data_IF_347147802492
#
_entry.id   IF_347147802492
#
_cell.length_a   1.000
_cell.length_b   1.000
_cell.length_c   1.000
_cell.angle_alpha   90.00
_cell.angle_beta   90.00
_cell.angle_gamma   90.00
#
_symmetry.space_group_name_H-M   'P 1'
#
loop_
_entity.id
_entity.type
_entity.pdbx_description
1 polymer ?
#
# COMPACT_ATOMS: atom_id res chain seq x y z
N UNK A 1 10.07 -58.89 9.60
CA UNK A 1 10.56 -57.75 10.67
C UNK A 1 9.01 -56.75 10.82
N UNK A 2 8.76 -56.32 11.94
CA UNK A 2 7.60 -55.74 12.51
C UNK A 2 8.50 -54.37 12.44
N UNK A 3 7.88 -53.59 11.54
CA UNK A 3 8.14 -52.08 11.53
C UNK A 3 7.68 -51.21 12.43
N UNK A 4 8.37 -50.90 13.38
CA UNK A 4 8.07 -50.53 15.09
C UNK A 4 8.12 -48.70 15.43
N UNK A 5 8.99 -48.05 14.24
CA UNK A 5 9.50 -46.58 14.74
C UNK A 5 8.32 -45.73 13.59
N UNK A 6 6.83 -45.57 13.93
CA UNK A 6 6.68 -43.92 14.14
C UNK A 6 7.28 -43.04 14.75
N UNK A 7 8.10 -41.83 14.38
CA UNK A 7 8.68 -40.65 15.08
C UNK A 7 7.31 -40.43 15.99
N UNK A 8 7.08 -40.38 17.31
CA UNK A 8 6.52 -39.91 18.14
C UNK A 8 6.97 -38.71 18.93
N UNK A 9 6.49 -37.79 18.73
CA UNK A 9 6.91 -36.37 19.71
C UNK A 9 7.57 -37.02 21.02
N UNK A 10 8.75 -36.32 21.15
CA UNK A 10 9.23 -36.84 23.00
C UNK A 10 8.29 -35.80 23.73
N UNK A 11 7.29 -35.45 23.51
CA UNK A 11 6.67 -34.54 25.03
C UNK A 11 4.99 -34.73 24.50
N UNK A 12 4.39 -34.50 25.71
CA UNK A 12 2.84 -34.52 25.89
C UNK A 12 2.74 -33.68 26.65
N UNK A 13 1.62 -32.36 26.03
CA UNK A 13 1.17 -31.40 27.06
C UNK A 13 0.30 -31.59 27.37
N UNK A 14 -0.90 -31.17 28.47
CA UNK A 14 -2.18 -30.70 29.34
C UNK A 14 -2.15 -29.33 29.26
N UNK A 15 -3.63 -29.26 29.74
CA UNK A 15 -4.26 -28.27 30.26
C UNK A 15 -4.53 -28.86 31.62
N UNK A 16 -3.99 -28.62 32.67
CA UNK A 16 -4.35 -29.00 34.22
C UNK A 16 -5.78 -28.44 34.55
N UNK A 17 -6.97 -29.30 35.28
CA UNK A 17 -8.29 -29.02 35.45
C UNK A 17 -8.12 -28.59 36.82
N UNK A 18 -7.40 -28.75 37.66
CA UNK A 18 -7.64 -28.40 39.08
C UNK A 18 -8.04 -29.77 40.29
N UNK A 19 -7.54 -30.41 39.61
CA UNK A 19 -8.01 -32.18 39.73
C UNK A 19 -7.93 -33.23 39.67
N UNK A 20 -7.30 -33.20 38.50
CA UNK A 20 -6.35 -34.60 37.86
C UNK A 20 -5.30 -34.84 38.13
N UNK A 21 -4.76 -35.95 38.88
CA UNK A 21 -3.54 -36.41 39.34
C UNK A 21 -2.53 -37.17 37.93
N UNK A 22 -3.39 -37.86 37.49
CA UNK A 22 -2.73 -38.93 36.34
C UNK A 22 -2.59 -38.20 35.09
N UNK A 23 -1.21 -37.84 34.42
CA UNK A 23 -1.15 -37.72 33.37
C UNK A 23 -0.32 -38.62 32.31
N UNK A 24 -1.06 -38.89 31.29
CA UNK A 24 0.18 -40.01 30.48
C UNK A 24 0.84 -39.49 29.59
N UNK A 25 2.08 -40.69 29.53
CA UNK A 25 3.01 -39.94 27.92
C UNK A 25 2.86 -41.57 27.13
N UNK A 26 2.96 -41.22 25.91
CA UNK A 26 2.46 -41.76 25.01
C UNK A 26 4.17 -42.75 23.99
N UNK A 27 5.19 -42.48 24.87
CA UNK A 27 6.92 -42.64 23.90
C UNK A 27 7.31 -43.43 24.64
N UNK A 28 8.34 -44.14 24.50
CA UNK A 28 8.96 -45.08 25.09
C UNK A 28 10.17 -44.51 25.96
N UNK A 29 10.03 -45.03 27.33
CA UNK A 29 11.34 -44.00 28.56
C UNK A 29 12.03 -45.16 29.31
N UNK A 30 13.52 -45.38 28.32
CA UNK A 30 14.08 -46.13 29.08
C UNK A 30 14.66 -46.04 30.65
N UNK A 31 14.47 -45.10 31.03
CA UNK A 31 15.18 -44.40 32.44
C UNK A 31 13.67 -43.46 33.32
N UNK A 32 13.58 -43.61 33.74
CA UNK A 32 12.88 -42.29 34.94
C UNK A 32 13.70 -40.97 34.56
N UNK A 33 14.93 -41.13 34.90
CA UNK A 33 15.34 -39.91 34.87
C UNK A 33 15.60 -39.12 33.55
N UNK A 34 15.43 -39.76 32.54
CA UNK A 34 15.22 -38.95 30.90
C UNK A 34 14.26 -38.08 31.62
N UNK A 35 13.14 -38.34 32.11
CA UNK A 35 11.43 -37.51 31.95
C UNK A 35 11.90 -36.25 32.51
N UNK A 36 11.61 -35.56 32.23
CA UNK A 36 11.84 -34.05 33.03
C UNK A 36 9.96 -33.76 32.76
N UNK A 37 9.62 -33.04 33.92
CA UNK A 37 7.95 -32.77 34.27
C UNK A 37 8.20 -31.08 34.79
N UNK A 38 7.35 -30.80 33.56
CA UNK A 38 7.24 -29.14 34.45
C UNK A 38 6.04 -28.52 34.14
N UNK A 39 5.75 -27.45 34.96
CA UNK A 39 4.16 -27.11 35.42
C UNK A 39 4.34 -25.73 34.64
N UNK A 40 3.90 -25.01 33.83
CA UNK A 40 4.29 -23.63 33.12
C UNK A 40 5.48 -22.99 33.11
N UNK A 41 6.04 -24.08 32.75
CA UNK A 41 8.14 -24.20 32.73
C UNK A 41 8.59 -24.04 33.34
N UNK A 42 7.73 -24.33 34.66
CA UNK A 42 9.14 -24.53 35.85
C UNK A 42 9.27 -26.39 36.07
N UNK A 43 10.68 -26.74 35.83
CA UNK A 43 10.63 -28.09 36.26
C UNK A 43 10.70 -28.90 37.85
N UNK A 44 9.80 -29.37 37.77
CA UNK A 44 9.42 -30.03 38.94
C UNK A 44 10.19 -31.10 39.29
N UNK A 45 10.76 -30.77 40.43
CA UNK A 45 12.13 -32.31 41.09
C UNK A 45 11.53 -33.72 41.52
N UNK A 46 10.40 -32.67 42.44
CA UNK A 46 9.60 -33.83 43.66
C UNK A 46 7.62 -33.92 43.03
N UNK A 47 7.51 -34.41 43.72
CA UNK A 47 5.68 -34.47 44.06
C UNK A 47 4.86 -35.36 43.29
N UNK A 48 5.65 -36.23 42.19
CA UNK A 48 5.04 -36.94 41.62
C UNK A 48 5.90 -38.68 40.95
N UNK A 49 5.16 -39.36 40.78
CA UNK A 49 5.54 -40.43 40.26
C UNK A 49 5.68 -41.17 39.03
N UNK A 50 6.22 -41.98 38.50
CA UNK A 50 6.44 -42.03 36.75
C UNK A 50 6.03 -43.58 37.28
N UNK A 51 5.57 -44.01 36.15
CA UNK A 51 5.35 -45.97 35.64
C UNK A 51 5.13 -45.87 33.99
N UNK A 52 5.66 -46.81 33.82
CA UNK A 52 5.70 -47.32 32.35
C UNK A 52 7.12 -47.45 32.04
N UNK A 53 7.83 -47.22 32.78
CA UNK A 53 9.31 -47.02 32.11
C UNK A 53 9.31 -48.67 31.25
N UNK A 54 10.28 -48.94 29.91
CA UNK A 54 10.19 -49.63 29.07
C UNK A 54 9.13 -50.17 28.60
N UNK A 55 8.01 -49.19 28.50
CA UNK A 55 6.65 -49.59 28.12
C UNK A 55 7.00 -48.54 26.36
N UNK A 56 6.58 -49.90 25.68
CA UNK A 56 6.40 -48.89 24.22
C UNK A 56 5.58 -48.27 23.51
N UNK A 57 4.56 -48.73 24.60
CA UNK A 57 3.27 -47.13 24.22
C UNK A 57 3.07 -46.39 25.32
N UNK A 58 4.44 -46.17 26.21
CA UNK A 58 4.31 -44.91 27.47
C UNK A 58 3.67 -45.11 28.24
N UNK A 59 3.60 -44.27 29.28
CA UNK A 59 3.19 -44.70 30.87
C UNK A 59 2.37 -43.78 31.25
N UNK A 60 2.60 -43.04 32.68
CA UNK A 60 2.03 -42.01 33.31
C UNK A 60 2.58 -41.58 34.25
N UNK A 61 2.72 -40.41 34.50
CA UNK A 61 2.91 -39.48 35.56
C UNK A 61 1.98 -39.13 36.69
N UNK A 62 1.96 -39.99 38.09
CA UNK A 62 1.04 -39.36 38.69
C UNK A 62 1.70 -38.56 40.10
N UNK A 63 0.67 -37.11 40.00
CA UNK A 63 1.09 -36.11 40.90
C UNK A 63 0.51 -36.57 42.22
N UNK A 64 0.89 -35.77 43.77
CA UNK A 64 0.78 -36.40 44.86
C UNK A 64 -0.49 -34.92 45.06
N UNK A 65 -0.45 -34.03 44.41
CA UNK A 65 -1.08 -32.87 44.43
C UNK A 65 -1.23 -32.74 43.20
N UNK A 66 -2.69 -32.41 42.34
CA UNK A 66 -3.07 -32.17 41.08
C UNK A 66 -2.70 -30.62 41.14
N UNK A 67 -2.06 -30.70 39.49
CA UNK A 67 -1.77 -29.06 39.13
C UNK A 67 -2.72 -28.63 39.34
N UNK A 68 -2.55 -27.00 39.85
CA UNK A 68 -3.64 -25.81 40.05
C UNK A 68 -4.22 -25.71 38.24
N UNK A 69 -5.64 -25.73 38.16
CA UNK A 69 -6.51 -25.40 37.16
C UNK A 69 -5.93 -24.28 36.12
N UNK A 70 -5.90 -24.66 34.91
CA UNK A 70 -5.44 -23.78 34.05
C UNK A 70 -3.32 -23.67 33.94
N UNK A 71 -2.76 -24.30 35.07
CA UNK A 71 -1.80 -24.30 34.52
C UNK A 71 -1.58 -25.56 33.52
N UNK A 72 -0.39 -25.38 32.51
CA UNK A 72 0.48 -26.36 31.52
C UNK A 72 1.17 -27.51 32.43
N UNK A 73 1.21 -28.63 32.30
CA UNK A 73 1.49 -29.81 32.25
C UNK A 73 2.13 -30.27 30.88
N UNK A 74 3.75 -30.02 31.49
CA UNK A 74 4.59 -30.84 30.07
C UNK A 74 5.29 -31.87 30.54
N UNK A 75 5.18 -33.41 29.72
CA UNK A 75 5.98 -34.22 30.35
C UNK A 75 7.09 -34.69 28.99
N UNK A 76 8.04 -34.19 29.47
CA UNK A 76 9.10 -34.11 28.32
C UNK A 76 10.51 -35.28 28.35
N UNK A 77 10.50 -36.48 27.22
CA UNK A 77 11.95 -36.94 27.39
C UNK A 77 13.08 -36.33 27.00
N UNK A 78 13.82 -35.98 27.95
CA UNK A 78 15.15 -35.32 27.93
C UNK A 78 16.58 -36.13 27.91
N UNK A 79 16.89 -37.05 26.65
CA UNK A 79 18.16 -38.12 26.99
C UNK A 79 19.33 -37.12 27.35
N UNK A 80 19.35 -37.41 28.03
CA UNK A 80 21.41 -37.13 28.17
C UNK A 80 22.13 -37.60 27.39
N UNK A 81 22.78 -36.59 26.31
CA UNK A 81 23.62 -36.91 25.68
C UNK A 81 24.92 -37.58 25.52
N UNK A 82 25.34 -38.92 26.15
CA UNK A 82 26.25 -39.84 26.60
C UNK A 82 25.64 -41.03 26.39
N UNK A 83 26.60 -41.88 26.00
CA UNK A 83 26.77 -43.43 26.34
C UNK A 83 26.83 -43.73 27.97
N UNK A 84 25.86 -44.65 28.01
CA UNK A 84 26.05 -45.33 29.15
C UNK A 84 26.48 -46.43 29.49
N UNK A 85 26.13 -47.52 28.57
CA UNK A 85 26.76 -48.71 28.20
C UNK A 85 28.29 -49.48 27.79
N UNK A 86 28.47 -50.04 28.30
CA UNK A 86 29.97 -50.28 28.01
C UNK A 86 30.24 -51.96 27.81
N UNK A 87 30.32 -52.37 26.53
CA UNK A 87 30.08 -53.79 26.49
C UNK A 87 31.83 -54.10 26.47
N UNK A 88 31.76 -55.08 27.55
CA UNK A 88 32.69 -55.81 28.23
C UNK A 88 33.49 -57.08 26.95
N UNK A 89 34.77 -56.53 26.11
CA UNK A 89 35.56 -57.97 25.76
C UNK A 89 35.40 -59.37 26.42
N UNK A 90 34.62 -60.39 25.96
CA UNK A 90 34.31 -61.65 26.57
C UNK A 90 33.02 -61.79 27.23
N UNK A 91 32.03 -60.38 27.37
CA UNK A 91 30.73 -60.25 27.92
C UNK A 91 29.72 -60.89 26.83
N UNK A 92 28.61 -61.27 27.53
CA UNK A 92 27.31 -61.61 27.28
C UNK A 92 26.41 -60.23 25.98
N UNK A 93 26.44 -60.30 24.93
CA UNK A 93 25.92 -59.81 23.98
C UNK A 93 24.54 -59.87 24.32
N UNK A 94 24.05 -59.58 25.19
CA UNK A 94 22.42 -60.09 25.33
C UNK A 94 21.30 -58.42 24.99
N UNK A 95 20.52 -59.44 23.81
CA UNK A 95 20.07 -58.71 22.70
C UNK A 95 18.68 -57.41 23.48
N UNK A 96 18.43 -57.59 24.71
CA UNK A 96 17.61 -56.46 25.39
C UNK A 96 18.77 -55.23 25.68
N UNK A 97 19.95 -55.41 26.21
CA UNK A 97 21.02 -54.50 26.56
C UNK A 97 21.51 -54.12 25.01
N UNK A 98 21.41 -54.52 24.24
CA UNK A 98 21.76 -54.29 22.46
C UNK A 98 20.61 -53.45 21.83
N UNK A 99 19.64 -53.69 22.09
CA UNK A 99 18.55 -53.07 21.87
C UNK A 99 18.40 -52.01 22.28
N UNK A 100 18.21 -51.51 24.08
CA UNK A 100 18.15 -50.26 24.77
C UNK A 100 19.17 -49.33 23.86
N UNK A 101 20.51 -49.70 23.83
CA UNK A 101 21.59 -48.85 23.52
C UNK A 101 21.06 -48.49 21.99
N UNK A 102 20.57 -49.25 21.08
CA UNK A 102 20.06 -48.69 19.89
C UNK A 102 18.92 -47.55 19.95
N UNK A 103 17.95 -48.15 20.91
CA UNK A 103 16.83 -47.31 21.18
C UNK A 103 17.11 -46.07 21.49
N UNK A 104 18.11 -45.66 22.83
CA UNK A 104 18.80 -44.72 23.47
C UNK A 104 19.39 -43.66 22.55
N UNK A 105 20.06 -44.26 21.50
CA UNK A 105 20.23 -43.35 20.24
C UNK A 105 19.63 -43.24 19.03
N UNK A 106 18.51 -43.68 18.71
CA UNK A 106 17.14 -43.14 18.13
C UNK A 106 16.29 -41.85 18.87
N UNK A 107 15.78 -42.45 20.47
CA UNK A 107 15.09 -41.32 20.90
C UNK A 107 16.25 -39.95 21.03
N UNK A 108 18.03 -40.05 21.65
CA UNK A 108 18.06 -38.59 21.19
C UNK A 108 18.24 -38.49 19.46
N UNK A 109 18.64 -38.92 18.49
CA UNK A 109 18.18 -38.36 17.19
C UNK A 109 16.92 -37.56 17.61
N UNK A 110 15.64 -38.66 17.71
CA UNK A 110 14.52 -38.02 17.36
C UNK A 110 14.12 -36.83 18.39
N UNK A 111 14.67 -36.56 19.66
CA UNK A 111 14.89 -35.19 20.56
C UNK A 111 15.52 -34.30 19.65
N UNK A 112 16.49 -34.17 18.90
CA UNK A 112 17.03 -33.52 18.18
C UNK A 112 16.35 -32.75 16.78
N UNK A 113 15.90 -33.90 15.93
CA UNK A 113 15.03 -33.50 15.24
C UNK A 113 13.15 -32.55 15.66
N UNK A 114 13.17 -33.04 16.88
CA UNK A 114 11.67 -31.85 17.53
C UNK A 114 12.03 -30.58 17.77
N UNK A 115 13.47 -30.99 18.42
CA UNK A 115 13.93 -29.83 18.59
C UNK A 115 14.11 -28.78 17.78
N UNK A 116 14.51 -28.56 16.64
CA UNK A 116 14.82 -28.39 15.64
C UNK A 116 13.43 -27.82 15.19
N UNK A 117 12.52 -28.03 15.26
CA UNK A 117 11.06 -27.77 14.78
C UNK A 117 10.90 -26.25 15.90
N UNK A 118 11.37 -25.64 16.72
CA UNK A 118 11.05 -24.77 17.50
C UNK A 118 12.01 -23.79 16.89
N UNK A 119 13.15 -23.96 16.15
CA UNK A 119 14.23 -23.15 15.94
C UNK A 119 13.82 -22.61 14.79
N UNK A 120 13.86 -21.49 14.08
CA UNK A 120 14.28 -20.42 13.39
C UNK A 120 14.37 -21.30 12.15
N UNK A 121 13.55 -21.73 11.05
CA UNK A 121 14.36 -22.73 9.38
C UNK A 121 14.46 -21.74 8.28
N UNK A 122 14.93 -22.38 7.58
CA UNK A 122 14.95 -21.32 6.08
C UNK A 122 14.80 -22.60 5.38
N UNK A 123 14.10 -22.62 4.07
CA UNK A 123 13.90 -23.73 2.82
C UNK A 123 15.30 -24.49 2.69
N UNK A 124 14.85 -25.74 2.04
CA UNK A 124 15.97 -26.49 1.77
C UNK A 124 16.51 -26.04 0.25
N UNK A 125 15.74 -25.25 -0.19
CA UNK A 125 16.33 -24.98 -1.27
C UNK A 125 16.79 -23.25 -1.54
N UNK A 126 16.73 -22.72 -0.73
CA UNK A 126 17.79 -20.87 -0.29
C UNK A 126 16.42 -20.54 0.79
N UNK A 127 16.80 -18.92 0.29
CA UNK A 127 15.67 -17.90 0.81
C UNK A 127 16.03 -17.58 2.19
N UNK A 128 15.37 -16.43 2.99
CA UNK A 128 15.17 -15.61 4.60
C UNK A 128 14.93 -17.06 5.07
N UNK A 129 15.11 -16.67 6.54
CA UNK A 129 15.08 -17.29 7.75
C UNK A 129 13.20 -17.27 7.72
N UNK A 130 12.70 -17.81 8.12
CA UNK A 130 11.08 -18.40 8.11
C UNK A 130 10.50 -18.18 9.42
N UNK A 131 9.98 -16.80 10.05
CA UNK A 131 9.20 -16.69 11.12
C UNK A 131 8.13 -17.74 11.08
N UNK A 132 7.18 -18.34 9.99
CA UNK A 132 6.47 -19.18 10.00
C UNK A 132 4.77 -18.20 10.75
N UNK A 133 4.97 -16.67 10.88
CA UNK A 133 3.95 -16.45 11.77
C UNK A 133 4.21 -15.99 13.28
N UNK A 134 4.93 -16.80 14.06
CA UNK A 134 5.12 -16.97 15.02
C UNK A 134 6.18 -15.85 15.62
N UNK A 135 5.35 -15.11 17.03
CA UNK A 135 6.65 -14.00 17.60
C UNK A 135 7.50 -14.14 17.71
N UNK A 136 8.55 -13.21 17.92
CA UNK A 136 9.83 -13.35 17.79
C UNK A 136 10.27 -12.39 18.89
N UNK A 137 10.60 -12.80 20.03
CA UNK A 137 10.68 -11.85 21.71
C UNK A 137 11.94 -11.94 21.92
N UNK A 138 12.23 -11.14 22.91
CA UNK A 138 13.51 -10.77 23.69
C UNK A 138 14.77 -11.12 23.15
N UNK A 139 15.04 -10.12 21.70
CA UNK A 139 15.98 -9.87 21.02
C UNK A 139 16.72 -8.88 21.80
N UNK A 140 18.29 -8.49 21.62
CA UNK A 140 18.77 -7.14 22.23
C UNK A 140 18.67 -6.13 21.61
N UNK A 141 18.90 -4.98 21.40
CA UNK A 141 18.85 -3.63 21.07
C UNK A 141 20.31 -3.95 19.98
N UNK A 142 19.24 -3.54 18.62
CA UNK A 142 20.86 -3.66 17.42
C UNK A 142 21.96 -2.62 17.80
N UNK A 143 23.08 -3.36 17.30
CA UNK A 143 24.57 -2.59 17.41
C UNK A 143 25.16 -2.33 15.84
N UNK A 144 24.43 -2.81 15.17
CA UNK A 144 25.11 -2.83 14.08
C UNK A 144 23.82 -3.15 12.99
N UNK A 145 24.39 -2.45 11.59
CA UNK A 145 22.96 -1.69 11.00
C UNK A 145 22.19 -2.69 9.97
N UNK A 146 22.44 -4.23 10.17
CA UNK A 146 21.62 -5.32 9.34
C UNK A 146 21.19 -5.76 10.89
N UNK A 147 21.03 -5.83 12.05
CA UNK A 147 20.66 -6.26 13.29
C UNK A 147 18.98 -6.38 13.38
N UNK A 148 18.12 -7.40 13.98
CA UNK A 148 17.01 -7.09 14.17
C UNK A 148 16.39 -6.34 14.97
N UNK A 149 15.51 -5.16 14.88
CA UNK A 149 14.76 -4.52 16.07
C UNK A 149 13.81 -4.88 16.50
N UNK A 150 13.70 -4.40 17.80
CA UNK A 150 12.75 -4.78 19.05
C UNK A 150 11.61 -3.73 18.27
N UNK A 151 9.99 -3.32 18.49
CA UNK A 151 9.23 -2.73 18.19
C UNK A 151 9.52 -1.34 18.88
N UNK A 152 9.86 -1.49 20.55
CA UNK A 152 10.01 -0.95 21.70
C UNK A 152 11.69 0.11 20.54
N UNK A 153 12.55 -0.68 20.07
CA UNK A 153 13.62 0.41 19.84
C UNK A 153 13.21 0.90 18.27
N UNK A 154 12.29 0.44 17.82
CA UNK A 154 11.58 1.15 16.27
C UNK A 154 11.17 2.37 16.85
N UNK A 155 10.47 1.93 17.46
CA UNK A 155 9.42 3.56 18.26
C UNK A 155 9.67 4.40 19.06
N UNK A 156 11.34 4.34 19.61
CA UNK A 156 12.01 4.84 20.42
C UNK A 156 12.56 5.95 19.24
N UNK A 157 13.42 4.73 18.42
CA UNK A 157 14.34 6.42 17.21
C UNK A 157 13.44 6.14 15.92
N UNK A 158 12.42 5.80 15.56
CA UNK A 158 11.81 6.38 14.52
C UNK A 158 10.66 7.30 14.73
N UNK A 159 10.80 7.60 15.83
CA UNK A 159 10.45 9.30 16.68
C UNK A 159 11.15 10.12 16.44
N UNK A 160 12.39 9.95 15.70
CA UNK A 160 13.02 11.27 15.45
C UNK A 160 12.40 12.65 15.34
N UNK A 161 10.89 12.62 14.98
CA UNK A 161 10.67 13.59 14.46
C UNK A 161 8.84 13.62 14.79
N UNK A 162 8.79 13.34 16.47
CA UNK A 162 7.43 13.67 16.91
C UNK A 162 6.98 14.88 16.95
N UNK A 163 6.11 14.94 15.98
CA UNK A 163 5.47 16.39 15.46
C UNK A 163 4.34 16.65 16.68
N UNK A 164 5.04 17.65 17.68
CA UNK A 164 4.03 17.99 18.71
C UNK A 164 2.80 19.19 18.36
N UNK A 165 2.52 19.64 17.41
CA UNK A 165 1.76 20.80 16.84
C UNK A 165 2.61 21.98 17.79
N UNK A 166 1.23 22.59 17.74
CA UNK A 166 2.14 24.26 18.23
C UNK A 166 2.31 23.99 19.66
N UNK A 167 3.69 25.02 19.56
CA UNK A 167 4.77 25.15 21.19
C UNK A 167 3.81 25.40 22.06
N UNK A 168 3.85 25.09 23.11
CA UNK A 168 3.25 25.10 24.69
C UNK A 168 4.75 25.62 25.45
N UNK A 169 4.04 26.32 26.55
CA UNK A 169 4.96 26.90 27.74
C UNK A 169 4.96 26.05 28.85
N UNK A 170 4.34 25.35 28.34
CA UNK A 170 3.89 23.90 29.90
C UNK A 170 4.11 23.09 29.63
N UNK A 171 4.61 22.21 28.46
CA UNK A 171 4.92 20.79 27.86
C UNK A 171 6.15 20.85 27.25
N UNK A 172 6.10 19.62 28.46
CA UNK A 172 8.18 19.38 28.12
C UNK A 172 7.96 18.82 27.01
N UNK A 173 9.34 19.19 26.12
CA UNK A 173 9.28 18.52 24.81
C UNK A 173 11.05 17.74 25.12
N UNK A 174 10.77 16.41 24.39
CA UNK A 174 12.20 15.83 24.16
C UNK A 174 13.16 16.20 23.14
N UNK A 175 14.30 15.82 23.20
CA UNK A 175 14.86 15.85 22.08
C UNK A 175 14.60 15.23 20.10
N UNK A 176 14.46 15.78 19.47
CA UNK A 176 14.02 15.04 18.11
C UNK A 176 12.47 15.69 18.13
N UNK A 177 11.86 16.38 18.96
CA UNK A 177 10.42 16.40 19.16
C UNK A 177 10.24 17.73 17.88
N UNK A 178 9.29 17.78 17.02
CA UNK A 178 9.11 19.37 15.98
C UNK A 178 7.92 19.71 16.57
N UNK A 179 7.78 21.45 16.76
CA UNK A 179 6.55 22.17 17.12
C UNK A 179 6.68 23.10 15.97
N UNK A 180 5.33 23.77 15.67
CA UNK A 180 4.95 25.08 15.08
C UNK A 180 5.61 26.22 16.17
N UNK A 181 6.41 26.88 15.63
CA UNK A 181 5.86 28.36 17.02
C UNK A 181 5.89 29.71 15.84
N UNK A 182 5.01 30.89 16.01
CA UNK A 182 4.91 32.02 15.08
C UNK A 182 4.78 31.22 13.72
N UNK A 183 4.24 30.57 13.29
CA UNK A 183 3.77 30.06 12.06
C UNK A 183 5.11 29.30 11.42
N UNK A 184 6.20 29.33 12.31
CA UNK A 184 7.53 28.63 12.15
C UNK A 184 7.66 27.07 12.34
N UNK A 185 8.10 26.11 11.78
CA UNK A 185 8.44 24.69 12.45
C UNK A 185 9.89 24.54 12.92
N UNK A 186 9.83 24.29 13.88
CA UNK A 186 11.11 23.91 15.11
C UNK A 186 11.06 22.60 15.37
N UNK A 187 12.39 22.28 15.35
CA UNK A 187 13.17 20.84 15.87
C UNK A 187 13.83 21.14 16.83
N UNK A 188 13.50 20.33 18.34
CA UNK A 188 13.59 20.23 19.84
C UNK A 188 15.53 19.57 19.74
N UNK A 189 16.31 19.93 20.22
CA UNK A 189 18.23 19.74 20.25
C UNK A 189 17.82 18.62 21.00
N UNK A 190 17.94 19.49 22.14
CA UNK A 190 17.62 19.20 23.71
C UNK A 190 16.31 19.16 24.60
N UNK A 191 16.35 18.18 25.69
CA UNK A 191 15.01 18.42 26.11
C UNK A 191 14.91 19.59 27.15
N UNK A 192 13.86 20.04 26.76
CA UNK A 192 13.34 21.67 27.48
C UNK A 192 12.00 21.51 28.15
N UNK A 193 11.40 22.43 28.87
CA UNK A 193 10.21 22.83 29.39
C UNK A 193 10.25 24.20 29.55
N UNK A 194 9.17 24.56 28.79
CA UNK A 194 9.33 26.51 29.03
C UNK A 194 10.28 27.29 27.83
N UNK A 195 10.94 26.87 27.84
CA UNK A 195 11.98 27.52 26.35
C UNK A 195 11.50 27.75 25.22
N UNK A 196 11.42 28.67 24.64
CA UNK A 196 10.27 29.32 23.45
C UNK A 196 11.38 29.13 22.37
N UNK A 197 10.81 28.02 20.72
CA UNK A 197 11.44 27.99 19.92
C UNK A 197 12.22 29.57 19.26
N UNK A 198 13.49 29.52 18.81
CA UNK A 198 13.77 30.80 18.65
C UNK A 198 14.34 31.91 19.39
N UNK A 199 14.28 31.61 20.90
CA UNK A 199 14.97 32.21 22.08
C UNK A 199 16.36 31.58 22.26
N UNK A 200 16.96 30.25 21.88
CA UNK A 200 18.07 29.31 22.24
C UNK A 200 18.64 28.55 21.22
N UNK A 201 19.80 28.89 20.74
CA UNK A 201 19.48 27.71 19.23
C UNK A 201 20.52 26.37 19.94
N UNK A 202 20.81 26.42 21.34
CA UNK A 202 21.04 25.12 21.97
C UNK A 202 19.87 23.90 22.13
N UNK A 203 18.86 24.90 22.33
CA UNK A 203 17.36 23.59 22.23
C UNK A 203 16.75 24.21 21.21
N UNK A 204 16.86 24.75 20.72
CA UNK A 204 15.69 24.88 19.47
C UNK A 204 16.35 25.06 17.82
N UNK A 205 16.31 23.94 17.18
CA UNK A 205 16.55 24.49 15.35
C UNK A 205 15.52 24.82 14.90
N UNK A 206 15.86 26.40 13.83
CA UNK A 206 14.64 26.01 12.70
C UNK A 206 14.70 25.40 11.44
N UNK A 207 13.69 24.25 11.16
CA UNK A 207 13.17 23.48 10.25
C UNK A 207 12.61 23.99 8.68
N UNK A 208 11.67 24.97 9.50
CA UNK A 208 11.13 25.96 8.46
C UNK A 208 10.88 27.36 8.37
N UNK A 209 11.33 28.13 7.96
CA UNK A 209 10.69 29.19 8.15
C UNK A 209 9.22 29.57 7.98
N UNK A 210 8.45 30.40 8.43
CA UNK A 210 7.21 30.18 8.26
C UNK A 210 7.03 31.26 6.88
N UNK A 211 6.47 30.85 6.02
CA UNK A 211 6.13 31.64 4.41
C UNK A 211 5.74 33.00 4.97
N UNK A 212 6.63 34.02 4.09
CA UNK A 212 5.79 35.58 4.10
C UNK A 212 4.11 35.35 3.47
N UNK A 213 3.48 35.85 4.28
CA UNK A 213 1.84 35.76 4.67
C UNK A 213 1.88 36.18 2.56
N UNK A 214 1.31 35.55 2.17
CA UNK A 214 1.62 35.77 0.51
C UNK A 214 0.46 36.99 0.39
N UNK A 215 0.24 38.26 -0.46
CA UNK A 215 -0.41 39.38 -0.15
C UNK A 215 -1.81 38.49 -0.04
N UNK A 216 -2.82 39.65 0.99
CA UNK A 216 -3.91 38.83 1.36
C UNK A 216 -4.96 39.27 0.23
N UNK A 217 -5.32 38.44 -0.27
CA UNK A 217 -6.32 38.10 -1.48
C UNK A 217 -7.43 38.99 -0.73
N UNK A 218 -7.66 39.87 -1.39
CA UNK A 218 -8.92 40.70 -0.79
C UNK A 218 -9.72 40.19 0.04
N UNK A 219 -10.37 39.75 1.21
CA UNK A 219 -11.00 39.34 1.16
C UNK A 219 -12.38 39.92 1.54
N UNK A 220 -13.08 39.35 0.37
CA UNK A 220 -14.45 40.37 0.47
C UNK A 220 -15.23 40.71 1.47
N UNK A 221 -15.36 41.94 1.65
CA UNK A 221 -16.13 42.78 2.87
C UNK A 221 -17.15 42.13 3.59
N UNK A 222 -17.10 41.27 4.68
CA UNK A 222 -18.05 40.73 5.38
C UNK A 222 -18.81 41.87 5.98
N UNK A 223 -20.18 41.59 5.25
CA UNK A 223 -21.63 42.61 5.32
C UNK A 223 -21.45 43.48 6.65
N UNK A 224 -20.78 44.41 6.44
CA UNK A 224 -21.83 45.49 6.71
C UNK A 224 -22.51 45.61 5.42
N UNK A 225 -23.90 45.27 6.08
CA UNK A 225 -25.11 45.83 4.91
C UNK A 225 -24.29 47.53 5.42
N UNK A 226 -24.01 47.61 4.94
CA UNK A 226 -24.06 49.32 3.85
C UNK A 226 -25.49 48.84 4.08
N UNK A 227 -26.33 49.22 4.51
CA UNK A 227 -27.62 49.87 4.07
C UNK A 227 -27.44 50.91 2.97
N UNK A 228 -27.45 49.82 1.86
CA UNK A 228 -27.26 50.80 0.64
C UNK A 228 -28.43 51.80 0.50
N UNK A 229 -28.50 53.02 1.14
CA UNK A 229 -29.58 54.36 0.71
C UNK A 229 -29.61 54.56 -0.50
N UNK A 230 -30.42 53.92 -1.35
CA UNK A 230 -30.75 54.26 -2.46
C UNK A 230 -29.94 54.26 -3.74
N UNK A 231 -29.71 53.70 -4.83
CA UNK A 231 -29.28 53.26 -5.61
C UNK A 231 -28.88 55.01 -6.45
N UNK A 232 -27.26 55.79 -6.60
CA UNK A 232 -27.59 56.65 -7.09
C UNK A 232 -27.56 57.03 -8.52
N UNK A 233 -27.88 57.47 -9.52
CA UNK A 233 -28.34 58.09 -10.73
C UNK A 233 -27.00 58.83 -11.32
N UNK A 234 -26.49 57.64 -12.18
CA UNK A 234 -24.97 58.54 -13.13
C UNK A 234 -25.97 59.70 -14.07
N UNK A 235 -24.82 60.48 -14.01
CA UNK A 235 -25.10 62.17 -14.43
C UNK A 235 -23.98 62.60 -15.18
N UNK A 236 -22.82 61.84 -16.18
CA UNK A 236 -22.32 62.00 -16.65
C UNK A 236 -20.63 60.82 -16.65
N UNK A 237 -19.44 61.54 -17.03
CA UNK A 237 -18.04 60.71 -16.99
C UNK A 237 -18.37 59.61 -15.58
N UNK A 238 -18.06 58.42 -16.34
CA UNK A 238 -17.57 56.80 -15.01
C UNK A 238 -16.79 57.37 -14.01
N UNK A 239 -15.75 58.31 -15.14
CA UNK A 239 -14.46 58.52 -14.11
C UNK A 239 -14.49 59.53 -12.96
N UNK A 240 -15.75 59.89 -13.10
CA UNK A 240 -16.21 60.71 -11.23
C UNK A 240 -16.65 60.32 -10.47
N UNK A 241 -16.69 59.06 -10.47
CA UNK A 241 -17.73 58.25 -9.08
C UNK A 241 -16.56 57.03 -8.61
N UNK A 242 -15.75 57.94 -8.12
CA UNK A 242 -14.26 57.14 -7.26
C UNK A 242 -14.97 57.17 -5.48
N UNK A 243 -16.46 57.41 -5.23
CA UNK A 243 -17.03 56.68 -3.85
C UNK A 243 -17.30 55.87 -4.22
N UNK A 244 -17.18 54.71 -2.74
CA UNK A 244 -18.18 53.14 -2.90
C UNK A 244 -19.43 53.54 -3.15
N UNK A 245 -20.42 52.51 -3.99
CA UNK A 245 -21.72 52.83 -4.13
C UNK A 245 -22.26 51.77 -4.91
N UNK A 246 -23.68 51.65 -5.14
CA UNK A 246 -24.56 51.86 -6.35
C UNK A 246 -24.67 52.68 -7.25
N UNK A 247 -24.54 52.90 -8.04
CA UNK A 247 -25.05 53.76 -9.31
C UNK A 247 -25.29 52.69 -9.95
N UNK A 248 -26.45 53.76 -10.83
CA UNK A 248 -27.36 53.19 -12.54
C UNK A 248 -27.13 54.34 -13.34
N UNK A 249 -27.35 53.29 -14.46
CA UNK A 249 -28.08 54.71 -15.56
C UNK A 249 -29.36 53.72 -16.61
N UNK A 250 -30.37 54.28 -16.43
CA UNK A 250 -31.47 54.04 -16.57
C UNK A 250 -31.85 55.19 -18.26
N UNK A 251 -30.67 55.88 -18.57
CA UNK A 251 -30.60 56.54 -20.11
C UNK A 251 -29.42 55.67 -20.41
N UNK A 252 -29.76 55.69 -21.56
CA UNK A 252 -29.13 54.59 -22.91
C UNK A 252 -28.35 56.25 -23.89
N UNK A 253 -28.88 57.18 -23.72
CA UNK A 253 -28.11 58.40 -24.36
C UNK A 253 -26.85 58.48 -23.59
N UNK A 254 -26.83 58.60 -22.32
CA UNK A 254 -25.60 59.13 -21.65
C UNK A 254 -24.68 58.01 -21.85
N UNK A 255 -24.96 57.16 -21.71
CA UNK A 255 -23.60 55.44 -21.98
C UNK A 255 -23.03 55.76 -23.56
N UNK A 256 -21.62 56.83 -23.29
CA UNK A 256 -20.96 57.18 -24.77
C UNK A 256 -20.23 56.81 -24.26
N UNK A 257 -18.67 56.88 -25.14
CA UNK A 257 -16.97 56.43 -24.76
C UNK A 257 -16.76 57.87 -24.35
N UNK A 258 -17.22 59.19 -24.60
CA UNK A 258 -16.97 60.23 -23.83
C UNK A 258 -17.02 60.46 -22.50
N UNK A 259 -18.57 59.71 -22.26
CA UNK A 259 -18.31 59.49 -20.65
C UNK A 259 -18.08 58.29 -20.30
N UNK A 260 -17.02 57.59 -20.91
CA UNK A 260 -16.46 56.62 -20.63
C UNK A 260 -17.09 55.55 -19.95
N UNK A 261 -17.58 54.94 -20.80
CA UNK A 261 -18.95 53.96 -20.34
C UNK A 261 -18.30 52.56 -21.00
N UNK A 262 -18.38 51.32 -20.75
CA UNK A 262 -17.83 50.16 -21.42
C UNK A 262 -18.65 49.87 -23.04
N UNK A 263 -19.63 50.20 -22.93
CA UNK A 263 -20.64 49.84 -24.37
C UNK A 263 -21.59 51.07 -24.01
N UNK A 264 -21.73 51.35 -25.60
CA UNK A 264 -22.94 52.79 -25.79
C UNK A 264 -24.00 52.31 -26.13
N UNK A 265 -24.79 53.21 -26.06
CA UNK A 265 -26.46 53.20 -25.66
C UNK A 265 -27.14 52.03 -25.14
N UNK A 266 -26.55 52.05 -24.07
CA UNK A 266 -26.27 51.16 -22.39
C UNK A 266 -26.95 51.29 -21.42
N UNK A 267 -28.37 50.43 -20.77
CA UNK A 267 -29.14 50.67 -19.48
C UNK A 267 -27.98 50.29 -18.85
N UNK A 268 -27.60 50.33 -17.67
CA UNK A 268 -27.00 49.04 -16.65
C UNK A 268 -26.95 49.74 -15.00
N UNK A 269 -26.41 48.81 -14.38
CA UNK A 269 -25.47 49.00 -13.41
C UNK A 269 -24.58 49.09 -12.80
N UNK A 270 -23.63 50.09 -11.84
CA UNK A 270 -22.75 49.81 -11.67
C UNK A 270 -22.17 50.15 -10.08
N UNK A 271 -21.10 49.40 -9.51
CA UNK A 271 -20.83 49.41 -8.24
C UNK A 271 -19.46 49.90 -8.61
N UNK A 272 -18.81 50.55 -7.25
CA UNK A 272 -17.60 51.10 -6.94
C UNK A 272 -17.28 50.25 -5.56
N UNK A 273 -16.11 50.43 -5.33
CA UNK A 273 -15.35 49.62 -4.40
C UNK A 273 -14.38 50.43 -4.02
N UNK A 274 -13.31 50.38 -3.03
CA UNK A 274 -12.07 50.77 -2.56
C UNK A 274 -11.11 49.60 -2.41
N UNK A 275 -9.78 49.17 -3.26
CA UNK A 275 -9.36 48.48 -3.77
C UNK A 275 -8.03 48.34 -2.38
N UNK A 276 -7.70 49.81 -1.81
CA UNK A 276 -6.58 49.56 -1.14
C UNK A 276 -6.88 50.08 0.45
N UNK A 277 -6.22 50.22 1.39
CA UNK A 277 -6.57 50.31 2.78
C UNK A 277 -6.53 51.75 2.63
N UNK A 278 -5.47 52.36 1.95
CA UNK A 278 -5.90 54.09 2.19
C UNK A 278 -7.03 54.70 1.30
N UNK A 279 -8.31 54.10 0.65
CA UNK A 279 -9.03 54.38 0.15
C UNK A 279 -9.20 55.41 -1.06
N UNK A 280 -8.27 55.26 -2.10
CA UNK A 280 -7.15 56.10 -2.74
C UNK A 280 -7.33 55.19 -4.28
N UNK A 281 -7.48 54.27 -4.41
CA UNK A 281 -7.98 53.04 -5.46
C UNK A 281 -9.25 52.57 -5.58
N UNK A 282 -9.17 52.32 -6.69
CA UNK A 282 -11.10 51.98 -6.73
C UNK A 282 -11.50 51.12 -7.74
N UNK A 283 -12.27 49.91 -8.08
CA UNK A 283 -12.48 49.49 -8.89
C UNK A 283 -13.99 49.61 -9.18
N UNK A 284 -14.57 49.39 -10.41
CA UNK A 284 -15.83 49.60 -11.13
C UNK A 284 -15.92 48.40 -11.73
N UNK A 285 -17.46 48.19 -11.65
CA UNK A 285 -17.97 46.92 -12.12
C UNK A 285 -19.14 47.48 -12.53
N UNK A 286 -19.26 47.02 -13.83
CA UNK A 286 -20.31 47.61 -14.78
C UNK A 286 -21.24 46.30 -15.14
N UNK A 287 -22.34 46.22 -14.92
CA UNK A 287 -23.13 45.35 -15.42
C UNK A 287 -24.23 45.67 -16.43
N UNK A 288 -24.16 45.38 -18.00
CA UNK A 288 -24.76 45.89 -19.19
C UNK A 288 -26.59 45.33 -18.33
N UNK A 289 -27.47 45.93 -19.34
CA UNK A 289 -28.80 45.33 -19.42
C UNK A 289 -28.88 44.08 -20.49
N UNK A 290 -27.49 43.53 -21.29
CA UNK A 290 -27.39 43.06 -22.59
C UNK A 290 -26.97 41.71 -21.57
N UNK A 291 -26.83 41.56 -19.89
CA UNK A 291 -25.64 40.76 -19.32
C UNK A 291 -23.90 40.78 -19.30
N UNK A 292 -23.81 41.44 -20.32
CA UNK A 292 -22.17 41.60 -20.12
C UNK A 292 -22.21 42.38 -18.99
N UNK A 293 -20.82 41.53 -18.66
CA UNK A 293 -20.02 42.02 -17.30
C UNK A 293 -18.82 42.87 -17.51
N UNK A 294 -18.26 43.89 -17.30
CA UNK A 294 -17.28 44.80 -17.64
C UNK A 294 -16.82 45.28 -15.88
N UNK A 295 -15.46 44.94 -15.94
CA UNK A 295 -14.46 45.57 -14.33
C UNK A 295 -13.41 46.74 -15.08
N UNK A 296 -13.26 47.45 -14.35
CA UNK A 296 -12.02 48.40 -14.67
C UNK A 296 -11.71 48.90 -13.51
N UNK A 297 -10.03 48.95 -13.43
CA UNK A 297 -9.07 49.36 -12.14
C UNK A 297 -8.75 51.12 -12.18
N UNK A 298 -8.77 52.55 -11.02
CA UNK A 298 -8.36 53.17 -10.90
C UNK A 298 -6.61 52.94 -9.88
N UNK A 299 -5.79 53.02 -10.19
CA UNK A 299 -4.44 52.97 -9.73
C UNK A 299 -3.97 54.15 -9.68
N UNK A 300 -3.49 55.07 -8.65
CA UNK A 300 -2.48 55.64 -8.37
C UNK A 300 -3.38 57.15 -9.36
N UNK A 301 -4.60 56.92 -9.28
CA UNK A 301 -5.11 57.79 -10.31
C UNK A 301 -5.13 57.91 -11.67
N UNK A 302 -4.81 56.57 -12.30
CA UNK A 302 -4.78 56.28 -13.49
C UNK A 302 -5.91 54.90 -13.84
N UNK A 303 -6.59 55.30 -14.73
CA UNK A 303 -7.60 54.42 -14.92
C UNK A 303 -7.15 53.21 -16.30
N UNK A 304 -7.47 51.93 -15.86
CA UNK A 304 -7.09 50.81 -16.83
C UNK A 304 -8.52 51.05 -18.10
N UNK A 305 -7.99 50.43 -19.20
CA UNK A 305 -9.17 50.11 -20.07
C UNK A 305 -10.12 49.16 -19.42
N UNK A 306 -11.34 49.35 -19.81
CA UNK A 306 -12.66 48.27 -19.36
C UNK A 306 -12.46 46.98 -19.67
N UNK A 307 -12.48 45.75 -19.47
CA UNK A 307 -11.94 44.50 -19.35
C UNK A 307 -13.59 43.64 -19.31
N UNK A 308 -13.72 43.02 -20.67
CA UNK A 308 -15.30 42.22 -20.94
C UNK A 308 -15.00 40.82 -20.03
N UNK A 309 -15.62 40.51 -18.94
CA UNK A 309 -15.69 39.08 -18.71
C UNK A 309 -16.70 38.03 -19.87
N UNK A 310 -15.53 37.15 -20.06
CA UNK A 310 -16.17 36.32 -21.58
C UNK A 310 -17.33 35.13 -20.79
N UNK A 311 -17.95 35.13 -21.84
CA UNK A 311 -19.72 34.48 -21.09
C UNK A 311 -19.54 32.76 -22.04
N UNK A 312 -20.45 32.12 -20.84
CA UNK A 312 -20.66 31.03 -21.59
C UNK A 312 -20.84 30.99 -23.44
N UNK A 313 -21.21 32.26 -24.00
CA UNK A 313 -21.79 32.02 -25.30
C UNK A 313 -20.55 32.55 -25.89
N UNK A 314 -18.90 33.37 -25.39
CA UNK A 314 -18.12 33.35 -26.09
C UNK A 314 -17.11 31.93 -26.34
N UNK A 315 -17.43 30.66 -25.76
CA UNK A 315 -16.45 30.04 -26.04
C UNK A 315 -16.72 28.80 -26.94
N UNK A 316 -17.18 29.12 -28.14
CA UNK A 316 -17.35 28.28 -29.42
C UNK A 316 -16.30 27.63 -29.55
N UNK A 317 -14.75 27.69 -29.60
CA UNK A 317 -13.74 27.30 -29.90
C UNK A 317 -12.90 26.17 -29.19
N UNK A 318 -13.41 26.03 -27.86
CA UNK A 318 -13.01 24.81 -26.83
C UNK A 318 -13.59 23.61 -26.74
N UNK A 319 -13.10 22.75 -26.99
CA UNK A 319 -13.68 20.92 -26.75
C UNK A 319 -14.15 20.82 -25.74
N UNK A 320 -15.47 20.29 -24.74
CA UNK A 320 -15.55 19.92 -23.89
C UNK A 320 -15.03 18.70 -23.18
N UNK A 321 -15.00 18.18 -22.41
CA UNK A 321 -14.27 16.81 -21.78
C UNK A 321 -14.95 15.28 -22.42
N UNK A 322 -16.01 15.63 -22.87
CA UNK A 322 -17.39 14.79 -23.30
C UNK A 322 -16.85 14.64 -24.60
N UNK A 323 -16.78 15.72 -25.69
CA UNK A 323 -16.00 15.45 -26.83
C UNK A 323 -14.82 15.44 -27.25
N UNK A 324 -13.65 14.99 -26.47
CA UNK A 324 -12.65 14.52 -26.27
C UNK A 324 -12.54 12.79 -25.97
N UNK A 325 -13.85 12.51 -25.27
CA UNK A 325 -14.06 11.74 -24.83
C UNK A 325 -15.08 10.68 -25.72
N UNK A 326 -15.49 11.16 -26.37
CA UNK A 326 -16.17 11.06 -27.39
C UNK A 326 -15.21 10.22 -29.10
N UNK A 327 -14.27 11.06 -29.25
CA UNK A 327 -13.18 10.59 -30.32
C UNK A 327 -12.33 8.95 -29.93
N UNK A 328 -12.27 8.80 -28.37
CA UNK A 328 -11.26 8.00 -28.00
C UNK A 328 -12.55 6.39 -28.08
N UNK A 329 -13.45 6.46 -28.30
CA UNK A 329 -14.51 5.31 -28.31
C UNK A 329 -13.65 4.17 -29.02
N UNK A 330 -13.01 4.23 -30.19
CA UNK A 330 -12.55 3.05 -30.95
C UNK A 330 -11.20 2.71 -30.13
N UNK A 331 -10.75 2.96 -28.91
CA UNK A 331 -9.34 2.36 -28.54
C UNK A 331 -9.75 1.27 -27.35
N UNK A 332 -9.04 -0.07 -27.37
CA UNK A 332 -9.27 -0.34 -26.56
C UNK A 332 -8.96 0.32 -25.29
N UNK A 333 -9.26 0.29 -23.69
CA UNK A 333 -8.95 0.56 -22.85
C UNK A 333 -7.87 -0.18 -22.27
N UNK A 334 -6.70 -0.02 -21.25
CA UNK A 334 -5.64 -0.82 -20.25
C UNK A 334 -6.58 -2.14 -19.72
N UNK A 335 -7.97 -1.90 -19.54
CA UNK A 335 -8.47 -3.19 -18.37
C UNK A 335 -9.23 -3.86 -19.90
N UNK A 336 -9.76 -3.37 -20.80
CA UNK A 336 -10.01 -4.44 -22.01
C UNK A 336 -9.02 -5.27 -22.52
N UNK A 337 -7.81 -4.41 -22.59
CA UNK A 337 -6.42 -5.11 -23.03
C UNK A 337 -6.41 -6.31 -22.00
N UNK A 338 -6.28 -6.16 -20.96
CA UNK A 338 -5.94 -6.94 -19.51
C UNK A 338 -6.75 -7.93 -19.56
N UNK A 339 -8.05 -7.69 -19.98
CA UNK A 339 -9.42 -8.41 -19.72
C UNK A 339 -9.03 -9.89 -20.84
N UNK A 340 -8.39 -9.14 -22.25
CA UNK A 340 -8.24 -10.24 -23.04
C UNK A 340 -7.56 -10.96 -23.27
N UNK A 341 -6.05 -10.36 -22.46
CA UNK A 341 -4.73 -11.17 -21.82
C UNK A 341 -5.32 -12.30 -21.18
N UNK A 342 -6.69 -12.36 -19.89
CA UNK A 342 -6.95 -13.30 -19.19
C UNK A 342 -7.28 -13.93 -19.34
N UNK A 343 -8.78 -14.15 -20.87
CA UNK A 343 -9.83 -14.45 -21.03
C UNK A 343 -9.26 -15.70 -22.08
N UNK A 344 -7.68 -16.17 -21.96
CA UNK A 344 -7.37 -16.63 -23.24
C UNK A 344 -7.41 -18.13 -23.34
N UNK A 345 -8.59 -19.07 -22.64
CA UNK A 345 -8.54 -20.44 -22.12
C UNK A 345 -9.67 -21.01 -22.69
N UNK A 346 -8.68 -22.58 -22.92
CA UNK A 346 -9.39 -23.82 -22.99
C UNK A 346 -10.36 -23.55 -24.66
N UNK A 347 -9.41 -24.49 -25.43
CA UNK A 347 -10.27 -25.59 -26.60
C UNK A 347 -9.48 -27.05 -27.25
N UNK A 348 -8.88 -27.45 -26.29
CA UNK A 348 -8.76 -29.25 -26.77
C UNK A 348 -7.74 -29.52 -27.53
N UNK A 349 -7.10 -30.60 -27.36
CA UNK A 349 -7.09 -31.78 -28.05
C UNK A 349 -5.37 -32.52 -28.43
N UNK A 350 -4.73 -33.14 -27.27
CA UNK A 350 -3.91 -34.24 -28.01
C UNK A 350 -2.04 -33.85 -29.27
N UNK A 351 -1.57 -34.15 -29.13
CA UNK A 351 -1.19 -35.36 -28.37
C UNK A 351 0.53 -35.08 -27.80
N UNK A 352 1.24 -35.02 -27.03
CA UNK A 352 2.80 -35.10 -26.45
C UNK A 352 2.96 -34.31 -25.17
N UNK A 353 2.41 -35.04 -24.18
CA UNK A 353 3.16 -34.95 -22.82
C UNK A 353 3.68 -33.33 -21.81
N UNK A 354 2.91 -32.30 -22.51
CA UNK A 354 3.73 -31.10 -21.70
C UNK A 354 2.66 -30.11 -22.01
N UNK A 355 1.94 -30.12 -20.53
CA UNK A 355 0.98 -29.19 -20.26
C UNK A 355 1.45 -27.90 -20.40
N UNK A 356 1.16 -26.59 -21.32
CA UNK A 356 1.93 -25.39 -20.98
C UNK A 356 0.57 -24.60 -21.29
N UNK A 357 0.65 -23.56 -20.04
CA UNK A 357 -0.32 -22.50 -20.08
C UNK A 357 0.02 -21.15 -21.17
N UNK A 358 -1.32 -21.34 -22.09
CA UNK A 358 -1.51 -20.01 -23.09
C UNK A 358 -1.76 -18.81 -21.71
N UNK A 359 -0.72 -17.90 -21.64
CA UNK A 359 -0.52 -17.40 -20.75
C UNK A 359 1.05 -16.31 -20.18
N UNK A 360 2.00 -17.19 -20.65
CA UNK A 360 3.23 -16.50 -20.38
C UNK A 360 3.44 -15.32 -20.88
N UNK A 361 3.96 -14.35 -19.99
CA UNK A 361 4.30 -12.56 -21.13
C UNK A 361 5.68 -13.18 -21.82
N UNK A 362 5.19 -13.18 -22.77
CA UNK A 362 6.69 -12.79 -24.24
C UNK A 362 5.77 -13.36 -25.32
N UNK A 363 5.45 -12.18 -26.40
CA UNK A 363 5.37 -12.74 -27.99
C UNK A 363 3.88 -13.47 -27.91
N UNK A 364 3.08 -12.67 -28.22
CA UNK A 364 1.80 -13.15 -29.27
C UNK A 364 1.93 -12.50 -30.38
N UNK A 365 1.93 -13.58 -31.57
CA UNK A 365 1.79 -13.07 -32.53
C UNK A 365 0.32 -13.38 -33.22
N UNK A 366 -0.49 -12.84 -34.22
CA UNK A 366 -1.38 -13.05 -34.77
C UNK A 366 -1.57 -14.09 -35.98
N UNK A 367 -1.70 -15.17 -36.06
CA UNK A 367 -2.21 -15.70 -37.33
C UNK A 367 -3.07 -16.14 -38.24
N UNK A 368 -3.23 -16.13 -39.63
CA UNK A 368 -4.49 -16.81 -40.51
C UNK A 368 -4.70 -18.18 -39.75
N UNK A 369 -6.27 -18.51 -40.00
CA UNK A 369 -6.74 -19.50 -40.16
C UNK A 369 -6.58 -20.60 -41.14
N UNK A 370 -6.23 -19.95 -41.93
CA UNK A 370 -5.95 -20.26 -43.18
C UNK A 370 -4.41 -20.36 -44.08
N UNK A 371 -4.16 -21.74 -44.75
CA UNK A 371 -2.59 -21.27 -45.39
C UNK A 371 -2.92 -20.20 -46.99
N UNK A 372 -4.18 -19.61 -47.11
CA UNK A 372 -4.12 -18.71 -47.92
C UNK A 372 -4.11 -17.15 -46.93
N UNK A 373 -3.36 -16.40 -47.80
CA UNK A 373 -3.81 -14.86 -47.37
C UNK A 373 -4.76 -14.16 -47.42
N UNK A 374 -5.56 -13.85 -46.76
CA UNK A 374 -7.15 -13.59 -47.60
C UNK A 374 -7.09 -11.97 -48.28
N UNK A 375 -5.64 -11.03 -47.37
CA UNK A 375 -5.18 -9.60 -48.59
C UNK A 375 -3.69 -8.80 -48.09
N UNK A 376 -3.59 -8.42 -49.15
CA UNK A 376 -2.04 -8.17 -48.70
C UNK A 376 -2.10 -6.99 -47.63
N UNK A 377 -0.42 -6.36 -47.87
CA UNK A 377 -0.40 -5.52 -47.02
C UNK A 377 -0.95 -4.37 -47.34
N UNK A 378 -1.56 -3.99 -46.23
CA UNK A 378 -2.13 -2.62 -45.96
C UNK A 378 -3.76 -3.14 -45.85
N UNK A 379 -4.09 -4.59 -46.22
CA UNK A 379 -5.22 -4.88 -46.91
C UNK A 379 -6.41 -5.22 -45.19
N UNK A 380 -8.06 -5.44 -45.24
CA UNK A 380 -8.22 -5.59 -44.28
C UNK A 380 -8.98 -7.05 -44.30
N UNK A 381 -8.77 -7.28 -42.82
CA UNK A 381 -8.68 -8.66 -42.50
C UNK A 381 -10.13 -9.32 -41.14
N UNK A 382 -11.00 -9.91 -41.43
CA UNK A 382 -11.92 -9.75 -40.41
C UNK A 382 -11.38 -10.49 -39.13
N UNK A 383 -11.42 -10.49 -37.91
CA UNK A 383 -10.96 -10.71 -36.44
C UNK A 383 -11.29 -12.07 -36.86
N UNK A 384 -12.15 -12.22 -37.13
CA UNK A 384 -12.43 -14.33 -37.16
C UNK A 384 -12.14 -15.07 -37.89
N UNK A 385 -10.88 -14.11 -38.76
CA UNK A 385 -10.25 -14.66 -39.93
C UNK A 385 -8.89 -15.12 -38.78
N UNK A 386 -8.49 -14.26 -37.80
CA UNK A 386 -7.43 -14.45 -37.08
C UNK A 386 -7.35 -15.45 -36.10
N UNK A 387 -6.18 -16.00 -35.49
CA UNK A 387 -5.94 -16.69 -34.42
C UNK A 387 -4.68 -16.13 -33.56
N UNK A 388 -4.90 -15.63 -32.22
CA UNK A 388 -3.34 -15.67 -30.93
C UNK A 388 -2.49 -17.04 -31.54
N UNK A 389 -1.59 -16.54 -31.46
CA UNK A 389 -0.42 -17.88 -31.92
C UNK A 389 0.96 -17.46 -30.47
N UNK A 390 1.02 -18.16 -29.95
CA UNK A 390 2.34 -18.14 -29.30
C UNK A 390 3.66 -18.43 -29.83
N UNK A 391 4.85 -18.18 -29.33
CA UNK A 391 6.28 -18.62 -30.30
C UNK A 391 6.93 -19.24 -29.11
N UNK A 392 7.11 -20.28 -29.03
CA UNK A 392 8.03 -21.09 -28.48
C UNK A 392 9.87 -21.15 -28.63
N UNK A 393 10.18 -21.55 -27.69
CA UNK A 393 11.71 -22.14 -27.59
C UNK A 393 12.26 -22.96 -28.31
N UNK A 394 12.96 -22.32 -29.74
CA UNK A 394 12.66 -23.45 -30.97
C UNK A 394 12.13 -22.75 -31.91
N UNK A 395 11.76 -21.74 -32.06
CA UNK A 395 10.76 -21.26 -33.57
C UNK A 395 9.74 -21.80 -33.99
N UNK A 396 9.23 -22.63 -33.22
CA UNK A 396 7.81 -23.08 -33.85
C UNK A 396 6.71 -22.24 -32.91
N UNK A 397 5.56 -22.41 -33.73
CA UNK A 397 4.51 -21.31 -34.16
C UNK A 397 3.29 -22.19 -33.52
N UNK A 398 2.79 -22.01 -32.72
CA UNK A 398 1.15 -22.64 -32.38
C UNK A 398 0.13 -22.23 -32.36
N UNK A 399 -1.05 -22.73 -33.84
CA UNK A 399 -1.75 -21.05 -33.19
C UNK A 399 -3.15 -22.37 -32.84
N UNK A 400 -4.02 -21.16 -31.34
CA UNK A 400 -4.84 -21.84 -30.80
C UNK A 400 -5.65 -20.98 -30.06
N UNK A 401 -6.77 -21.14 -29.82
CA UNK A 401 -7.83 -20.15 -29.07
C UNK A 401 -9.14 -19.20 -29.59
N UNK A 402 -9.34 -18.25 -28.78
CA UNK A 402 -10.85 -17.30 -29.72
C UNK A 402 -10.05 -16.35 -30.43
N UNK A 403 -10.78 -16.21 -32.04
CA UNK A 403 -11.07 -14.95 -33.16
C UNK A 403 -11.09 -13.76 -31.88
N UNK A 404 -9.87 -12.45 -32.58
CA UNK A 404 -9.85 -11.37 -32.14
C UNK A 404 -11.15 -10.87 -32.67
N UNK A 405 -11.98 -9.57 -32.18
CA UNK A 405 -13.67 -8.96 -32.50
C UNK A 405 -13.05 -8.33 -33.37
N UNK A 406 -13.64 -7.45 -34.23
CA UNK A 406 -13.77 -6.29 -35.17
C UNK A 406 -13.19 -6.66 -36.46
N UNK A 407 -12.68 -5.10 -36.76
CA UNK A 407 -11.82 -5.10 -38.43
C UNK A 407 -10.37 -4.83 -38.44
N UNK A 408 -9.37 -5.28 -38.79
CA UNK A 408 -7.93 -5.49 -38.50
C UNK A 408 -7.51 -5.07 -39.63
N UNK A 409 -6.22 -3.91 -39.65
CA UNK A 409 -4.97 -3.60 -40.74
C UNK A 409 -4.08 -4.58 -40.90
N UNK A 410 -3.47 -5.24 -41.78
CA UNK A 410 -2.57 -5.66 -42.34
C UNK A 410 -1.02 -4.92 -41.92
N UNK A 411 -0.28 -5.11 -41.67
CA UNK A 411 1.28 -4.41 -41.82
C UNK A 411 2.59 -5.26 -42.00
N UNK A 412 2.52 -6.70 -42.02
CA UNK A 412 3.09 -7.22 -42.89
C UNK A 412 2.91 -8.88 -43.24
N UNK A 413 3.53 -9.78 -43.47
CA UNK A 413 3.34 -11.07 -43.76
C UNK A 413 4.81 -11.80 -43.90
N UNK A 414 4.86 -12.70 -43.29
CA UNK A 414 5.99 -13.56 -43.54
C UNK A 414 5.30 -15.22 -43.70
N UNK A 415 5.70 -15.78 -44.71
CA UNK A 415 5.43 -17.24 -45.50
C UNK A 415 6.16 -17.95 -44.48
N UNK A 416 5.65 -18.91 -43.70
CA UNK A 416 6.34 -20.06 -43.08
C UNK A 416 5.67 -20.85 -43.69
N UNK A 417 6.28 -21.64 -44.63
CA UNK A 417 5.99 -22.85 -44.75
C UNK A 417 4.50 -23.17 -45.60
N UNK A 418 3.67 -24.64 -45.21
CA UNK A 418 2.71 -24.76 -45.65
C UNK A 418 1.46 -24.45 -45.09
N UNK A 419 1.66 -23.55 -44.46
CA UNK A 419 0.87 -23.21 -42.68
C UNK A 419 0.77 -21.82 -42.50
N UNK A 420 0.04 -21.58 -43.34
CA UNK A 420 -0.20 -19.83 -42.91
C UNK A 420 0.66 -18.72 -42.38
N UNK A 421 0.36 -18.01 -43.04
CA UNK A 421 1.20 -16.31 -42.63
C UNK A 421 1.01 -16.10 -41.15
N UNK A 422 2.35 -15.51 -40.50
CA UNK A 422 2.42 -14.74 -39.55
C UNK A 422 2.15 -13.13 -39.97
N UNK A 423 0.99 -12.31 -39.26
CA UNK A 423 0.58 -11.44 -39.28
C UNK A 423 1.04 -10.10 -38.59
N UNK A 424 1.51 -8.93 -38.37
CA UNK A 424 1.35 -7.96 -38.30
C UNK A 424 0.31 -6.99 -38.19
N UNK A 425 -0.70 -7.04 -37.35
CA UNK A 425 -2.09 -6.10 -37.41
C UNK A 425 -2.48 -5.78 -36.78
N UNK A 426 -3.22 -4.33 -36.60
CA UNK A 426 -4.22 -3.34 -35.80
C UNK A 426 -5.18 -3.23 -35.89
N UNK A 427 -6.41 -2.97 -35.08
CA UNK A 427 -7.36 -3.00 -35.18
C UNK A 427 -8.16 -1.54 -35.56
N UNK A 428 -8.61 -1.55 -36.49
CA UNK A 428 -8.87 -0.34 -36.97
C UNK A 428 -10.85 -0.15 -36.65
N UNK A 429 -11.13 -0.98 -36.47
CA UNK A 429 -12.70 -0.88 -35.93
C UNK A 429 -13.11 -1.75 -34.78
#
# INVERSE_FOLDING_TARGET
>A
MKSIYKPVAPYTAYLANGSTTSFTYNFLLLYAEDLSVYIDQELQTTGYTIDGVFSETGGTVTFLTPPAKGKKVYLVRLVQLYRIIEYQDNGDLLADTVNNDFDRIWQVLTQGYWALQFCMRRSPWGGPWEGQGFRISDIADPIDDQDAVTKKYAEEHYNMNRWRADWSATTAYYAHDGVHCDGSSWYCEHDNTGIRPGSNTYYWTMMAQKGDKGDKGDQGVADAQATFKTAIKLDGSLNNYITPGLYYNDDTAQATSANVYPENNIEGEMEVYYIDPANTDVVQKFTSSKNNYYARVNWGGKWSAWLRFATSTDLANYYTKTEINAKFANYYTKSEVDNLISNGGGGGGDSSGASYEFGAVGSYALVTVSDAFPCGEGGSIAGSSLRFSSVYDGGKVYSGGSTPAGTWRAFGNSVIGNCGGLILAARIA
#
